data_IF_162409631701
#
_entry.id   IF_162409631701
#
_cell.length_a   1.000
_cell.length_b   1.000
_cell.length_c   1.000
_cell.angle_alpha   90.00
_cell.angle_beta   90.00
_cell.angle_gamma   90.00
#
_symmetry.space_group_name_H-M   'P 1'
#
loop_
_entity.id
_entity.type
_entity.pdbx_description
1 polymer ?
#
# COMPACT_ATOMS: atom_id res chain seq x y z
N UNK A 1 -12.31 -2.97 14.14
CA UNK A 1 -10.99 -2.40 14.74
C UNK A 1 -10.89 -0.96 14.69
N UNK A 2 -10.25 -0.54 15.54
CA UNK A 2 -10.67 1.20 15.03
C UNK A 2 -9.30 1.58 14.21
N UNK A 3 -9.54 2.19 13.64
CA UNK A 3 -9.39 3.04 12.52
C UNK A 3 -7.47 4.03 12.81
N UNK A 4 -7.86 4.40 14.11
CA UNK A 4 -6.39 5.17 14.81
C UNK A 4 -5.44 3.83 15.37
N UNK A 5 -6.19 2.92 15.98
CA UNK A 5 -4.92 1.94 16.57
C UNK A 5 -4.30 1.08 15.02
N UNK A 6 -4.96 1.04 13.91
CA UNK A 6 -4.59 0.09 13.05
C UNK A 6 -3.58 1.28 12.12
N UNK A 7 -3.69 2.36 12.13
CA UNK A 7 -2.79 3.35 11.57
C UNK A 7 -1.19 3.45 12.50
N UNK A 8 -1.27 3.64 13.92
CA UNK A 8 -0.14 3.59 14.42
C UNK A 8 0.54 2.25 14.31
N UNK A 9 0.01 1.27 14.07
CA UNK A 9 0.66 0.11 13.63
C UNK A 9 1.21 -0.28 12.45
N UNK A 10 0.42 0.27 11.38
CA UNK A 10 1.01 0.40 9.71
C UNK A 10 1.98 1.46 9.91
N UNK A 11 2.39 2.35 10.60
CA UNK A 11 3.00 3.85 10.93
C UNK A 11 4.55 3.36 11.24
N UNK A 12 4.07 2.45 12.60
CA UNK A 12 5.59 2.21 13.02
C UNK A 12 6.34 0.85 11.79
N UNK A 13 5.47 0.24 11.45
CA UNK A 13 5.72 -0.60 10.39
C UNK A 13 6.76 -0.19 8.88
N UNK A 14 5.51 0.73 8.87
CA UNK A 14 6.26 1.43 7.28
C UNK A 14 7.40 2.36 7.37
N UNK A 15 7.74 2.76 8.40
CA UNK A 15 9.15 3.11 9.19
C UNK A 15 10.29 2.14 9.14
N UNK A 16 9.58 1.33 9.95
CA UNK A 16 11.41 0.14 10.26
C UNK A 16 10.92 -0.86 8.68
N UNK A 17 10.45 -0.69 7.59
CA UNK A 17 10.65 -1.85 6.70
C UNK A 17 11.13 -0.54 5.35
N UNK A 18 11.12 0.90 5.77
CA UNK A 18 11.70 1.86 4.72
C UNK A 18 12.57 1.76 4.44
N UNK A 19 13.96 1.67 5.51
CA UNK A 19 15.44 1.28 4.73
C UNK A 19 15.66 0.01 3.91
N UNK A 20 14.65 -0.78 3.83
CA UNK A 20 14.95 -1.67 2.89
C UNK A 20 14.86 -1.11 1.29
N UNK A 21 14.56 -0.20 0.96
CA UNK A 21 14.36 0.56 -0.18
C UNK A 21 15.77 1.14 -0.44
N UNK A 22 16.77 1.34 -0.12
CA UNK A 22 17.79 2.21 0.21
C UNK A 22 18.92 0.75 0.49
N UNK A 23 18.83 0.04 1.30
CA UNK A 23 19.89 -1.17 2.09
C UNK A 23 20.61 -1.73 0.82
N UNK A 24 22.00 -2.00 1.02
CA UNK A 24 22.78 -3.10 -0.11
C UNK A 24 22.00 -4.14 0.04
N UNK A 25 21.96 -5.02 -0.93
CA UNK A 25 21.69 -6.01 -0.71
C UNK A 25 22.61 -7.19 0.14
N UNK A 26 22.25 -8.15 0.87
CA UNK A 26 23.17 -8.94 1.84
C UNK A 26 21.95 -9.88 2.49
N UNK A 27 22.58 -11.15 2.36
CA UNK A 27 21.56 -12.23 3.32
C UNK A 27 21.07 -11.45 4.70
N UNK A 28 22.13 -10.78 5.22
CA UNK A 28 21.08 -10.25 6.52
C UNK A 28 20.03 -9.60 6.37
N UNK A 29 19.74 -8.78 5.23
CA UNK A 29 18.63 -8.13 4.71
C UNK A 29 17.80 -9.04 3.95
N UNK A 30 18.16 -9.82 3.51
CA UNK A 30 17.16 -11.06 3.05
C UNK A 30 16.34 -11.79 4.30
N UNK A 31 17.45 -12.18 4.82
CA UNK A 31 16.44 -12.96 6.45
C UNK A 31 15.56 -12.32 6.90
N UNK A 32 15.79 -11.19 6.93
CA UNK A 32 14.71 -10.20 7.93
C UNK A 32 13.37 -9.73 7.40
N UNK A 33 13.65 -9.11 5.73
CA UNK A 33 12.88 -8.96 4.49
C UNK A 33 11.77 -10.48 4.74
N UNK A 34 12.53 -11.51 4.85
CA UNK A 34 11.85 -12.90 4.59
C UNK A 34 10.86 -13.30 6.09
N UNK A 35 11.64 -12.75 7.25
CA UNK A 35 10.38 -13.19 8.41
C UNK A 35 9.88 -12.45 8.48
N UNK A 36 9.61 -10.77 7.71
CA UNK A 36 8.74 -10.14 8.53
C UNK A 36 7.72 -10.38 7.54
N UNK A 37 7.74 -10.58 6.01
CA UNK A 37 6.78 -11.37 5.07
C UNK A 37 5.83 -12.70 5.41
N UNK A 38 7.23 -13.58 6.17
CA UNK A 38 5.91 -14.80 6.66
C UNK A 38 4.99 -14.24 7.87
N UNK A 39 5.65 -13.57 8.67
CA UNK A 39 4.75 -12.61 9.91
C UNK A 39 3.57 -12.26 9.36
N UNK A 40 3.27 -10.97 8.26
CA UNK A 40 2.82 -9.73 8.00
C UNK A 40 2.00 -10.34 6.97
N UNK A 41 2.73 -10.60 5.82
CA UNK A 41 1.99 -10.68 4.72
C UNK A 41 0.51 -10.75 4.09
N UNK A 42 0.02 -11.86 4.75
CA UNK A 42 -1.66 -12.24 4.88
C UNK A 42 -2.49 -11.22 5.76
N UNK A 43 -1.79 -10.62 6.80
CA UNK A 43 -2.66 -9.18 7.17
C UNK A 43 -2.23 -8.44 7.02
N UNK A 44 -0.93 -7.97 5.89
CA UNK A 44 -1.31 -7.04 4.65
C UNK A 44 -2.04 -6.94 4.22
N UNK A 45 -2.81 -8.31 3.38
CA UNK A 45 -2.92 -8.45 2.51
C UNK A 45 -4.68 -8.03 2.82
N UNK A 46 -4.92 -8.79 4.04
CA UNK A 46 -6.47 -9.07 4.83
C UNK A 46 -7.07 -7.44 4.87
N UNK A 47 -5.73 -6.56 5.72
CA UNK A 47 -5.92 -5.22 5.70
C UNK A 47 -6.27 -4.48 4.43
N UNK A 48 -5.64 -4.18 3.52
CA UNK A 48 -5.71 -3.93 2.02
C UNK A 48 -7.26 -4.09 1.93
N UNK A 49 -7.52 -5.54 1.75
CA UNK A 49 -8.80 -5.88 1.26
C UNK A 49 -10.06 -5.17 1.99
N UNK A 50 -9.98 -5.38 3.74
CA UNK A 50 -10.92 -4.40 4.48
C UNK A 50 -10.76 -3.08 4.55
N UNK A 51 -9.58 -2.61 4.24
CA UNK A 51 -9.84 -1.29 4.18
C UNK A 51 -10.74 -0.57 2.95
N UNK A 52 -10.67 -1.22 1.72
CA UNK A 52 -10.74 -0.43 0.53
C UNK A 52 -13.02 -1.17 0.36
N UNK A 53 -12.91 -2.17 1.25
CA UNK A 53 -14.29 -2.46 1.46
C UNK A 53 -14.76 -1.58 1.71
N UNK A 54 -14.73 -0.73 3.07
CA UNK A 54 -15.05 0.02 4.13
C UNK A 54 -15.25 1.74 3.36
N UNK A 55 -14.60 1.67 2.11
CA UNK A 55 -14.63 2.93 1.57
C UNK A 55 -16.11 3.15 1.28
N UNK A 56 -16.57 2.22 0.64
CA UNK A 56 -17.94 2.78 -0.11
C UNK A 56 -18.87 2.83 1.02
N UNK A 57 -18.61 2.37 2.60
CA UNK A 57 -19.77 2.71 2.99
C UNK A 57 -19.30 4.16 4.15
N UNK A 58 -17.96 4.61 3.86
CA UNK A 58 -17.69 5.82 4.80
C UNK A 58 -17.68 6.85 3.66
N UNK A 59 -18.48 7.16 2.57
CA UNK A 59 -18.03 7.98 1.33
C UNK A 59 -18.90 9.36 1.37
N UNK A 60 -20.18 9.83 2.48
CA UNK A 60 -20.36 10.56 3.09
C UNK A 60 -19.65 10.71 4.73
N UNK A 61 -18.60 10.33 5.18
CA UNK A 61 -17.69 10.91 6.68
C UNK A 61 -16.50 10.78 6.14
N UNK A 62 -16.69 12.10 6.40
CA UNK A 62 -14.54 12.83 5.96
C UNK A 62 -14.07 12.23 6.72
N UNK A 63 -14.37 12.61 8.11
CA UNK A 63 -13.01 11.83 9.06
C UNK A 63 -13.04 10.54 8.89
N UNK A 64 -14.23 9.35 8.92
CA UNK A 64 -14.02 7.89 8.10
C UNK A 64 -12.78 7.60 7.01
N UNK A 65 -13.15 9.18 5.98
CA UNK A 65 -12.56 8.75 4.98
C UNK A 65 -10.91 9.17 5.37
N UNK A 66 -10.63 10.07 5.33
CA UNK A 66 -9.43 10.53 6.03
C UNK A 66 -8.62 9.50 6.71
N UNK A 67 -9.03 8.66 7.94
CA UNK A 67 -8.79 7.69 8.88
C UNK A 67 -8.16 6.39 8.03
N UNK A 68 -8.98 5.90 6.57
CA UNK A 68 -9.27 5.12 5.78
C UNK A 68 -7.75 5.36 5.14
N UNK A 69 -8.00 6.62 4.35
CA UNK A 69 -6.80 7.01 3.18
C UNK A 69 -5.42 7.00 4.10
N UNK A 70 -5.14 7.45 5.40
CA UNK A 70 -4.03 7.46 6.08
C UNK A 70 -3.53 6.12 5.96
N UNK A 71 -4.35 5.45 6.99
CA UNK A 71 -4.33 3.52 6.58
C UNK A 71 -3.58 3.12 5.21
N UNK A 72 -3.91 3.21 4.01
CA UNK A 72 -3.97 2.88 3.14
C UNK A 72 -2.77 3.42 2.75
N UNK A 73 -2.50 4.82 2.70
CA UNK A 73 -0.99 5.23 2.35
C UNK A 73 -0.18 4.70 3.11
N UNK A 74 -0.17 4.10 4.93
CA UNK A 74 0.91 3.55 5.20
C UNK A 74 1.19 2.00 4.56
N UNK A 75 0.02 1.28 3.69
CA UNK A 75 -0.09 0.10 3.02
C UNK A 75 0.50 -0.29 1.69
N UNK A 76 0.22 1.21 1.25
CA UNK A 76 0.82 1.05 -0.20
C UNK A 76 2.67 1.24 0.15
N UNK A 77 2.94 1.91 1.50
CA UNK A 77 4.35 1.76 1.86
C UNK A 77 5.31 0.86 2.08
N UNK A 78 4.12 0.08 3.30
CA UNK A 78 4.82 -1.20 3.58
C UNK A 78 4.75 -2.01 2.28
N UNK A 79 4.00 -2.46 1.69
CA UNK A 79 3.88 -2.92 0.04
C UNK A 79 5.14 -2.93 -1.04
N UNK A 80 5.19 -1.20 -1.09
CA UNK A 80 6.55 -0.72 -2.33
C UNK A 80 7.72 -1.38 -0.77
N UNK A 81 8.13 -1.07 0.16
CA UNK A 81 9.15 -1.37 1.00
C UNK A 81 9.59 -2.61 0.31
N UNK A 82 8.64 -3.76 1.02
CA UNK A 82 8.66 -5.21 1.14
C UNK A 82 9.13 -5.80 -0.01
N UNK A 83 8.92 -5.26 -1.55
CA UNK A 83 8.69 -5.44 -2.59
C UNK A 83 10.35 -4.56 -3.24
N UNK A 84 10.60 -3.82 -2.75
CA UNK A 84 12.17 -3.17 -3.30
C UNK A 84 13.19 -3.76 -3.51
N UNK A 85 13.27 -4.66 -2.90
CA UNK A 85 14.48 -5.81 -3.24
C UNK A 85 14.33 -6.32 -4.38
N UNK A 86 13.03 -7.67 -4.18
CA UNK A 86 12.52 -8.50 -5.07
C UNK A 86 11.12 -8.63 -4.76
N UNK A 87 10.36 -9.19 -5.64
CA UNK A 87 9.09 -9.27 -5.72
C UNK A 87 8.64 -10.64 -4.75
N UNK A 88 8.12 -10.36 -3.19
CA UNK A 88 7.41 -11.81 -2.74
C UNK A 88 6.90 -12.56 -3.55
N UNK A 89 7.31 -14.14 -3.75
CA UNK A 89 6.70 -14.97 -3.82
C UNK A 89 5.00 -14.91 -3.47
N UNK A 90 4.34 -15.04 -2.33
CA UNK A 90 3.43 -14.30 -1.82
C UNK A 90 2.37 -13.58 -2.81
N UNK A 91 3.26 -12.64 -2.91
CA UNK A 91 2.32 -11.64 -3.39
C UNK A 91 2.17 -11.92 -4.93
N UNK A 92 3.70 -12.32 -5.82
CA UNK A 92 3.40 -12.92 -7.15
C UNK A 92 2.20 -14.19 -6.73
N UNK A 93 1.60 -14.66 -6.66
CA UNK A 93 0.68 -16.24 -6.27
C UNK A 93 -0.77 -15.54 -5.67
N UNK A 94 -0.65 -13.75 -5.57
CA UNK A 94 -1.96 -13.68 -4.61
C UNK A 94 -2.32 -12.18 -5.69
N UNK A 95 -1.79 -11.98 -6.75
CA UNK A 95 -0.92 -10.54 -7.44
C UNK A 95 -2.66 -10.16 -7.93
N UNK A 96 -3.36 -10.73 -8.14
CA UNK A 96 -4.79 -9.98 -8.71
C UNK A 96 -5.91 -9.32 -7.17
N UNK A 97 -5.42 -10.58 -6.24
CA UNK A 97 -5.46 -9.58 -4.79
C UNK A 97 -5.61 -8.58 -4.26
N UNK A 98 -4.15 -8.21 -5.11
CA UNK A 98 -3.61 -6.53 -4.84
C UNK A 98 -3.26 -5.90 -5.67
N UNK A 99 -3.80 -6.10 -6.81
CA UNK A 99 -3.50 -5.20 -8.08
C UNK A 99 -5.66 -4.54 -7.96
N UNK A 100 -5.79 -5.60 -8.32
CA UNK A 100 -7.32 -5.17 -8.32
C UNK A 100 -7.90 -4.12 -6.86
N UNK A 101 -7.75 -3.93 -5.96
CA UNK A 101 -7.91 -2.85 -4.98
C UNK A 101 -6.76 -1.73 -5.43
N UNK A 102 -5.58 -2.11 -5.83
CA UNK A 102 -5.04 -0.87 -6.34
C UNK A 102 -5.20 0.13 -7.30
N UNK A 103 -6.06 -0.59 -8.34
CA UNK A 103 -6.63 -0.13 -9.39
C UNK A 103 -7.90 0.38 -9.52
N UNK A 104 -8.63 0.09 -8.26
CA UNK A 104 -9.82 0.86 -7.59
C UNK A 104 -9.72 1.94 -6.92
N UNK A 105 -8.19 2.38 -5.97
CA UNK A 105 -7.59 3.79 -5.48
C UNK A 105 -7.25 4.10 -6.83
N UNK A 106 -6.88 3.91 -8.00
CA UNK A 106 -6.18 4.37 -8.58
C UNK A 106 -7.35 5.52 -9.45
N UNK A 107 -8.81 5.24 -9.66
CA UNK A 107 -9.81 4.97 -10.45
C UNK A 107 -10.75 5.84 -9.14
N UNK A 108 -10.75 5.98 -7.70
CA UNK A 108 -11.01 6.58 -6.96
C UNK A 108 -11.02 7.60 -6.87
N UNK A 109 -12.47 8.49 -6.56
CA UNK A 109 -12.55 10.00 -6.65
C UNK A 109 -13.41 10.37 -5.58
N UNK A 110 -13.17 11.46 -4.28
CA UNK A 110 -13.67 11.78 -3.31
C UNK A 110 -13.54 13.38 -3.47
N UNK A 111 -15.02 14.71 -3.17
CA UNK A 111 -14.39 15.68 -2.94
C UNK A 111 -14.05 15.72 -1.23
N UNK A 112 -14.18 14.94 -0.69
CA UNK A 112 -13.95 14.97 0.80
C UNK A 112 -12.70 14.69 1.38
N UNK A 113 -11.83 14.03 -0.05
CA UNK A 113 -10.31 13.77 0.71
C UNK A 113 -9.68 14.82 0.10
N UNK A 114 -10.23 16.04 -0.64
CA UNK A 114 -9.19 17.21 -0.96
C UNK A 114 -8.72 17.63 0.15
N UNK A 115 -7.43 18.05 -0.38
CA UNK A 115 -6.64 19.40 0.83
C UNK A 115 -7.73 20.66 1.11
N UNK A 116 -7.74 20.51 2.52
CA UNK A 116 -8.55 21.83 3.34
C UNK A 116 -7.51 23.01 2.69
N UNK A 117 -6.45 23.03 2.55
CA UNK A 117 -5.69 23.97 2.89
C UNK A 117 -4.35 24.10 1.65
N UNK A 118 -3.80 24.60 0.93
CA UNK A 118 -2.84 24.51 -0.49
C UNK A 118 -1.65 23.86 0.39
N UNK A 119 -1.25 24.29 1.73
CA UNK A 119 0.22 23.61 2.05
C UNK A 119 -0.46 21.94 2.55
N UNK A 120 -1.62 21.54 2.31
CA UNK A 120 -1.78 20.32 2.99
C UNK A 120 -1.81 19.48 1.48
N UNK A 121 -1.21 17.95 1.81
CA UNK A 121 -0.90 16.86 0.35
C UNK A 121 -2.60 16.49 0.62
N UNK A 122 -3.15 15.86 -0.82
CA UNK A 122 -4.28 14.95 -0.94
C UNK A 122 -3.88 13.72 -0.13
N UNK A 123 -4.72 13.22 0.99
CA UNK A 123 -4.74 12.05 1.17
C UNK A 123 -5.12 10.67 0.30
N UNK A 124 -5.81 10.93 -0.74
CA UNK A 124 -6.10 10.75 -2.38
C UNK A 124 -5.09 10.69 -3.16
N UNK A 125 -4.15 12.00 -3.48
CA UNK A 125 -3.71 11.74 -4.41
C UNK A 125 -2.04 11.02 -4.18
N UNK A 126 -1.87 11.07 -2.40
CA UNK A 126 -0.48 10.23 -2.11
C UNK A 126 -0.91 8.78 -2.20
N UNK A 127 -1.81 8.26 -1.84
CA UNK A 127 -2.47 6.91 -2.10
C UNK A 127 -2.60 6.43 -3.53
N UNK A 128 -3.11 7.16 -4.49
CA UNK A 128 -2.92 6.88 -5.67
C UNK A 128 -1.01 7.31 -6.06
N UNK A 129 -0.58 7.65 -5.94
CA UNK A 129 0.97 8.19 -6.14
C UNK A 129 1.68 6.83 -5.71
N UNK A 130 1.75 6.47 -4.58
CA UNK A 130 1.94 5.19 -3.60
C UNK A 130 2.06 3.94 -4.59
N UNK A 131 0.53 3.92 -5.20
CA UNK A 131 0.04 3.33 -6.02
C UNK A 131 0.85 3.13 -7.19
N UNK A 132 0.83 4.38 -7.65
CA UNK A 132 1.72 4.13 -9.29
C UNK A 132 2.86 3.97 -9.00
N UNK A 133 3.69 3.81 -7.81
CA UNK A 133 5.27 3.61 -7.52
C UNK A 133 5.12 1.91 -7.70
N UNK A 134 4.13 2.16 -6.90
CA UNK A 134 3.91 -0.07 -6.75
C UNK A 134 4.09 -0.77 -7.81
N UNK A 135 2.97 0.10 -8.93
CA UNK A 135 2.37 -0.01 -10.35
C UNK A 135 4.10 -0.09 -11.21
N UNK A 136 4.78 0.78 -10.95
CA UNK A 136 6.01 0.94 -12.27
C UNK A 136 7.16 0.00 -10.91
N UNK A 137 7.43 -0.36 -9.71
CA UNK A 137 8.42 -1.34 -9.29
C UNK A 137 7.84 -2.50 -10.13
N UNK A 138 6.42 -3.12 -10.07
CA UNK A 138 6.54 -4.33 -10.51
C UNK A 138 6.71 -4.02 -12.08
N UNK A 139 6.33 -3.07 -12.96
CA UNK A 139 6.49 -3.48 -14.44
C UNK A 139 7.86 -3.26 -15.18
N UNK A 140 8.88 -2.14 -14.05
CA UNK A 140 10.32 -2.51 -14.36
C UNK A 140 10.71 -3.65 -13.52
N UNK A 141 10.23 -4.41 -13.03
CA UNK A 141 11.04 -5.98 -12.80
C UNK A 141 10.47 -7.10 -13.34
N UNK A 142 9.07 -7.28 -13.83
CA UNK A 142 8.53 -8.22 -14.61
C UNK A 142 7.56 -7.76 -15.64
N UNK A 143 8.33 -7.02 -16.65
CA UNK A 143 7.54 -6.56 -17.86
C UNK A 143 5.99 -7.99 -18.27
N UNK A 144 6.28 -9.04 -18.76
CA UNK A 144 6.08 -10.15 -19.18
C UNK A 144 4.51 -10.54 -18.46
N UNK A 145 4.48 -10.39 -17.52
CA UNK A 145 3.35 -10.70 -16.28
C UNK A 145 2.62 -9.53 -15.72
N UNK A 146 3.06 -8.20 -15.94
CA UNK A 146 2.34 -7.11 -15.31
C UNK A 146 1.71 -6.36 -16.76
N UNK A 147 1.68 -6.44 -17.72
CA UNK A 147 1.49 -5.42 -18.59
C UNK A 147 -0.40 -5.34 -18.94
N UNK A 148 -1.11 -6.77 -18.34
CA UNK A 148 -2.66 -6.17 -17.86
C UNK A 148 -3.06 -5.72 -16.76
N UNK A 149 -2.36 -4.81 -16.35
CA UNK A 149 -2.47 -3.76 -15.08
C UNK A 149 -1.53 -2.34 -14.98
N UNK A 150 -1.06 -2.04 -16.26
CA UNK A 150 -1.07 -1.33 -16.64
C UNK A 150 -2.32 -0.16 -17.44
N UNK A 151 -2.42 0.94 -17.12
CA UNK A 151 -3.38 1.44 -17.36
C UNK A 151 -3.54 2.05 -18.57
#
# INVERSE_FOLDING_TARGET
KDPSTMYCILEVLSNVVERYRYENKSETLWREIKFVLETFQTTLLETLKFLCGIIGESQNNAQKLHAIFKCLNQVCQIFFSLSSQDIPAFVQDNMEHFMNPFLGLIKYQNPLLKPRDEDESGLLEDTQTGVCDIVRLYTDKYEEDFNQWVP
#
